data_IF_055859815194
#
_entry.id   IF_055859815194
#
_cell.length_a   1.000
_cell.length_b   1.000
_cell.length_c   1.000
_cell.angle_alpha   90.00
_cell.angle_beta   90.00
_cell.angle_gamma   90.00
#
_symmetry.space_group_name_H-M   'P 1'
#
loop_
_entity.id
_entity.type
_entity.pdbx_description
1 polymer ?
#
# COMPACT_ATOMS: atom_id res chain seq x y z
N UNK A 1 -2.04 -20.42 2.16
CA UNK A 1 -0.59 -20.54 2.39
C UNK A 1 -0.05 -21.86 3.34
N UNK A 2 1.10 -22.03 3.04
CA UNK A 2 1.78 -23.04 3.88
C UNK A 2 2.71 -22.55 5.19
N UNK A 3 1.86 -23.20 6.17
CA UNK A 3 1.67 -22.66 7.82
C UNK A 3 3.03 -23.40 8.04
N UNK A 4 3.44 -24.62 7.77
CA UNK A 4 4.48 -25.37 8.24
C UNK A 4 5.79 -24.92 7.59
N UNK A 5 5.80 -24.48 6.37
CA UNK A 5 7.57 -23.69 5.95
C UNK A 5 7.24 -22.54 6.45
N UNK A 6 6.43 -21.52 6.70
CA UNK A 6 5.92 -20.08 7.66
C UNK A 6 7.08 -20.91 8.84
N UNK A 7 6.58 -21.57 10.15
CA UNK A 7 6.92 -21.77 10.70
C UNK A 7 8.41 -22.67 11.19
N UNK A 8 8.69 -23.17 9.92
CA UNK A 8 9.78 -23.68 10.09
C UNK A 8 11.23 -22.51 9.79
N UNK A 9 10.63 -21.22 9.00
CA UNK A 9 11.43 -19.96 8.38
C UNK A 9 11.59 -19.30 10.34
N UNK A 10 10.08 -19.17 10.63
CA UNK A 10 10.25 -18.58 12.17
C UNK A 10 11.25 -18.65 12.85
N UNK A 11 11.20 -20.36 13.04
CA UNK A 11 12.17 -20.94 14.30
C UNK A 11 13.45 -20.71 13.48
N UNK A 12 13.88 -20.92 12.48
CA UNK A 12 15.25 -20.66 11.80
C UNK A 12 15.55 -18.82 12.16
N UNK A 13 14.76 -17.99 11.89
CA UNK A 13 15.08 -17.11 12.24
C UNK A 13 15.29 -16.58 13.74
N UNK A 14 14.22 -17.28 14.20
CA UNK A 14 14.49 -17.21 16.03
C UNK A 14 15.76 -17.47 16.85
N UNK A 15 16.44 -18.79 15.98
CA UNK A 15 17.82 -19.43 16.26
C UNK A 15 18.73 -18.45 15.99
N UNK A 16 18.99 -17.91 14.96
CA UNK A 16 19.84 -16.17 14.65
C UNK A 16 19.47 -15.38 15.42
N UNK A 17 18.79 -15.07 16.39
CA UNK A 17 18.63 -13.97 17.15
C UNK A 17 19.98 -13.88 18.00
N UNK A 18 20.79 -12.60 17.92
CA UNK A 18 21.59 -12.05 19.13
C UNK A 18 21.33 -12.65 20.35
N UNK A 19 22.31 -12.49 21.17
CA UNK A 19 22.14 -13.09 22.15
C UNK A 19 21.80 -11.83 23.53
N UNK A 20 20.95 -12.52 24.49
CA UNK A 20 20.01 -10.98 25.16
C UNK A 20 19.09 -10.32 23.90
N UNK A 21 18.30 -10.88 22.81
CA UNK A 21 17.04 -10.33 22.21
C UNK A 21 15.89 -11.09 22.94
N UNK A 22 14.80 -10.61 23.09
CA UNK A 22 13.58 -11.28 23.93
C UNK A 22 12.45 -11.01 22.91
N UNK A 23 11.64 -11.73 22.52
CA UNK A 23 10.56 -11.72 21.45
C UNK A 23 9.13 -11.31 22.97
N UNK A 24 8.69 -10.28 22.42
CA UNK A 24 7.46 -9.61 23.31
C UNK A 24 6.13 -10.15 22.64
N UNK A 25 5.11 -10.46 22.66
CA UNK A 25 3.85 -10.77 22.35
C UNK A 25 3.06 -9.79 22.85
N UNK A 26 2.01 -9.65 21.60
CA UNK A 26 1.08 -8.59 22.11
C UNK A 26 0.19 -8.32 23.33
N UNK A 27 0.01 -9.71 23.84
CA UNK A 27 -0.84 -9.43 25.45
C UNK A 27 0.34 -9.04 26.75
N UNK A 28 1.32 -9.15 26.61
CA UNK A 28 2.04 -9.32 27.57
C UNK A 28 2.73 -8.10 28.11
N UNK A 29 2.50 -6.84 27.45
CA UNK A 29 2.94 -5.39 28.09
C UNK A 29 1.68 -4.59 27.92
N UNK A 30 1.18 -4.01 29.06
CA UNK A 30 0.25 -2.77 28.79
C UNK A 30 0.21 -2.13 27.60
N UNK A 31 -0.76 -1.22 27.55
CA UNK A 31 -1.25 -0.57 26.38
C UNK A 31 -0.35 0.84 25.66
N UNK A 32 -0.32 1.56 26.82
CA UNK A 32 0.34 2.72 26.71
C UNK A 32 2.09 2.52 26.72
N UNK A 33 2.60 1.23 27.42
CA UNK A 33 3.67 1.17 27.24
C UNK A 33 3.93 0.50 25.64
N UNK A 34 3.29 0.01 24.95
CA UNK A 34 3.19 -0.29 23.50
C UNK A 34 3.04 1.05 22.79
N UNK A 35 2.26 1.41 23.29
CA UNK A 35 2.24 2.77 22.50
C UNK A 35 3.58 3.63 22.41
N UNK A 36 4.02 3.74 23.26
CA UNK A 36 5.37 4.67 23.55
C UNK A 36 6.44 3.83 23.02
N UNK A 37 6.84 2.61 23.58
CA UNK A 37 7.75 1.87 22.85
C UNK A 37 7.43 1.91 21.37
N UNK A 38 6.50 1.67 20.53
CA UNK A 38 6.37 2.21 18.97
C UNK A 38 6.56 3.28 18.70
N UNK A 39 5.97 4.30 19.21
CA UNK A 39 6.38 5.83 18.81
C UNK A 39 8.13 6.06 18.92
N UNK A 40 8.43 5.57 19.89
CA UNK A 40 10.08 5.95 19.99
C UNK A 40 10.88 5.28 19.02
N UNK A 41 10.28 3.91 18.47
CA UNK A 41 10.97 3.02 17.25
C UNK A 41 10.60 3.86 16.23
N UNK A 42 9.35 3.97 15.99
CA UNK A 42 8.93 4.94 14.24
C UNK A 42 9.38 6.25 14.47
N UNK A 43 9.53 6.89 15.36
CA UNK A 43 10.54 8.39 15.33
C UNK A 43 11.84 8.45 15.02
N UNK A 44 12.74 7.51 15.33
CA UNK A 44 13.83 7.00 15.19
C UNK A 44 14.25 7.19 13.85
N UNK A 45 13.06 6.31 12.60
CA UNK A 45 13.41 5.86 11.28
C UNK A 45 12.48 6.90 10.22
N UNK A 46 11.47 7.49 10.70
CA UNK A 46 10.52 8.23 9.98
C UNK A 46 10.49 9.78 10.59
N UNK A 47 10.73 10.98 9.58
CA UNK A 47 11.05 12.29 10.18
C UNK A 47 9.27 12.55 10.42
N UNK A 48 8.59 12.61 10.07
CA UNK A 48 7.30 12.68 10.07
C UNK A 48 6.32 11.29 9.99
N UNK A 49 5.89 10.93 10.83
CA UNK A 49 4.87 9.65 11.08
C UNK A 49 3.20 9.99 11.95
N UNK A 50 2.63 9.68 10.79
CA UNK A 50 1.21 10.18 11.33
C UNK A 50 0.48 9.27 12.72
N UNK A 51 1.22 8.30 12.92
CA UNK A 51 1.40 7.60 14.58
C UNK A 51 2.03 8.22 15.46
N UNK A 52 3.14 9.00 15.45
CA UNK A 52 3.98 9.63 16.33
C UNK A 52 3.13 10.89 17.01
N UNK A 53 2.02 11.32 16.21
CA UNK A 53 1.47 12.80 16.51
C UNK A 53 0.21 12.38 17.11
N UNK A 54 -0.04 10.97 17.47
CA UNK A 54 -1.76 10.70 18.12
C UNK A 54 -1.58 9.46 19.09
N UNK A 55 -0.75 9.64 20.22
CA UNK A 55 -0.57 8.55 21.14
C UNK A 55 -2.18 7.83 21.82
N UNK A 56 -3.14 8.89 22.11
CA UNK A 56 -4.07 8.45 22.92
C UNK A 56 -5.11 7.65 21.73
N UNK A 57 -4.98 7.77 20.65
CA UNK A 57 -5.32 6.92 19.50
C UNK A 57 -5.20 5.79 19.78
N UNK A 58 -3.79 5.88 19.45
CA UNK A 58 -2.87 4.39 19.39
C UNK A 58 -2.98 3.53 20.53
N UNK A 59 -3.18 4.10 21.88
CA UNK A 59 -3.58 3.57 23.04
C UNK A 59 -5.00 2.44 22.65
N UNK A 60 -6.08 3.69 22.31
CA UNK A 60 -7.19 2.95 22.40
C UNK A 60 -7.16 2.20 21.03
N UNK A 61 -6.76 2.25 19.99
CA UNK A 61 -6.83 1.25 19.30
C UNK A 61 -6.06 -0.28 19.70
N UNK A 62 -5.09 -0.29 20.78
CA UNK A 62 -4.16 -1.24 21.24
C UNK A 62 -5.43 -1.72 22.49
N UNK A 63 -6.46 -1.08 22.78
CA UNK A 63 -6.17 -1.75 23.60
C UNK A 63 -7.96 -2.19 23.25
N UNK A 64 -8.69 -1.92 22.33
CA UNK A 64 -9.65 -2.15 21.52
C UNK A 64 -9.94 -3.37 20.48
N UNK A 65 -8.28 -4.05 20.46
CA UNK A 65 -7.44 -5.43 19.69
C UNK A 65 -7.51 -4.78 18.39
N UNK A 66 -7.69 -3.45 17.82
CA UNK A 66 -7.44 -3.00 16.48
C UNK A 66 -6.52 -2.97 15.91
N UNK A 67 -5.42 -3.05 17.62
CA UNK A 67 -3.84 -2.65 16.75
C UNK A 67 -2.99 -3.63 17.80
N UNK A 68 -2.77 -4.97 17.38
CA UNK A 68 -1.76 -5.88 17.62
C UNK A 68 -0.43 -5.32 17.37
N UNK A 69 0.99 -5.22 18.83
CA UNK A 69 2.07 -5.24 18.23
C UNK A 69 2.71 -6.24 18.93
N UNK A 70 3.99 -6.71 18.07
CA UNK A 70 4.98 -7.47 18.63
C UNK A 70 6.35 -6.61 19.40
N UNK A 71 7.00 -7.00 19.59
CA UNK A 71 8.34 -6.29 19.74
C UNK A 71 9.64 -7.06 20.09
N UNK A 72 10.94 -6.61 19.65
CA UNK A 72 11.75 -7.21 20.41
C UNK A 72 12.56 -6.36 21.42
N UNK A 73 12.99 -6.72 22.32
CA UNK A 73 13.76 -6.13 23.55
C UNK A 73 15.57 -6.99 23.11
N UNK A 74 16.12 -5.34 23.93
CA UNK A 74 17.53 -5.93 24.59
C UNK A 74 17.78 -5.49 25.33
N UNK A 75 18.47 -5.50 26.61
CA UNK A 75 18.69 -4.74 27.82
C UNK A 75 17.60 -4.23 28.31
N UNK A 76 16.39 -4.80 27.97
CA UNK A 76 15.01 -4.03 28.35
C UNK A 76 14.52 -2.82 27.65
N UNK A 77 14.86 -2.52 26.77
CA UNK A 77 14.89 -1.55 25.39
C UNK A 77 14.06 -2.06 24.38
N UNK A 78 13.31 -1.60 23.42
CA UNK A 78 13.09 -1.80 22.58
C UNK A 78 13.67 -1.58 21.36
N UNK A 79 13.93 -2.72 20.68
CA UNK A 79 14.82 -2.44 19.40
C UNK A 79 14.19 -2.62 17.84
N UNK A 80 13.01 -3.28 17.96
CA UNK A 80 12.21 -3.66 16.91
C UNK A 80 10.79 -3.81 17.21
N UNK A 81 9.57 -3.77 15.74
CA UNK A 81 7.98 -3.75 16.03
C UNK A 81 7.94 -4.36 14.75
N UNK A 82 6.74 -4.71 14.60
CA UNK A 82 5.87 -5.46 13.77
C UNK A 82 4.31 -5.43 14.13
N UNK A 83 3.14 -4.93 13.76
CA UNK A 83 1.95 -4.78 14.08
C UNK A 83 0.76 -5.03 12.86
N UNK A 84 -0.20 -6.21 13.49
CA UNK A 84 -1.01 -6.33 12.88
C UNK A 84 -2.00 -4.64 13.04
N UNK A 85 -2.88 -4.84 11.92
CA UNK A 85 -3.59 -3.29 12.30
C UNK A 85 -5.26 -3.61 11.34
N UNK A 86 -6.27 -3.65 12.03
CA UNK A 86 -7.54 -4.33 11.77
C UNK A 86 -8.23 -2.71 10.69
N UNK A 87 -8.19 -3.37 9.53
CA UNK A 87 -8.90 -2.38 8.57
C UNK A 87 -10.54 -2.01 8.78
N UNK A 88 -10.91 -1.47 8.10
CA UNK A 88 -12.11 -1.02 8.07
C UNK A 88 -12.98 -2.17 7.25
N UNK A 89 -12.94 -2.87 6.46
CA UNK A 89 -13.25 -4.02 5.63
C UNK A 89 -12.57 -5.37 6.04
N UNK A 90 -12.56 -5.23 7.69
CA UNK A 90 -12.17 -6.59 8.31
C UNK A 90 -10.56 -7.45 8.16
N UNK A 91 -9.96 -7.01 6.61
CA UNK A 91 -8.83 -7.47 6.47
C UNK A 91 -7.66 -7.06 7.64
N UNK A 92 -6.79 -7.61 7.61
CA UNK A 92 -5.74 -7.00 8.61
C UNK A 92 -4.52 -7.04 7.88
N UNK A 93 -3.79 -5.48 8.35
CA UNK A 93 -2.81 -5.00 7.52
C UNK A 93 -1.50 -5.69 8.79
N UNK A 94 -0.29 -6.08 8.33
CA UNK A 94 0.87 -6.13 8.53
C UNK A 94 1.92 -5.12 8.36
N UNK A 95 2.64 -4.58 9.18
CA UNK A 95 3.07 -3.22 8.94
C UNK A 95 3.87 -2.84 10.42
N UNK A 96 3.94 -1.16 10.33
CA UNK A 96 5.08 -0.62 11.29
C UNK A 96 5.87 -1.27 11.71
N UNK A 97 6.76 -1.88 10.74
CA UNK A 97 7.68 -2.93 11.15
C UNK A 97 9.05 -1.83 11.03
N UNK A 98 9.51 -1.72 12.24
CA UNK A 98 10.86 -1.50 12.43
C UNK A 98 12.46 -1.99 12.89
N UNK A 99 13.52 -2.37 12.77
CA UNK A 99 14.43 -2.83 13.22
C UNK A 99 15.71 -2.02 13.18
N UNK A 100 16.03 -1.80 15.04
CA UNK A 100 17.33 -1.25 15.15
C UNK A 100 18.71 -2.18 14.80
N UNK A 101 18.20 -3.71 14.59
CA UNK A 101 19.15 -4.39 14.35
C UNK A 101 18.41 -5.25 13.61
N UNK A 102 19.60 -5.94 12.72
CA UNK A 102 19.67 -6.56 11.32
C UNK A 102 18.54 -7.63 11.84
N UNK A 103 17.58 -7.73 10.86
CA UNK A 103 16.77 -9.53 10.58
C UNK A 103 15.60 -9.26 11.65
N UNK A 104 15.31 -8.56 12.60
CA UNK A 104 14.51 -8.81 14.08
C UNK A 104 13.40 -8.66 13.63
N UNK A 105 13.19 -6.93 12.71
CA UNK A 105 11.34 -6.62 12.12
C UNK A 105 10.86 -7.41 11.22
N UNK A 106 11.91 -8.63 10.28
CA UNK A 106 11.15 -9.44 9.39
C UNK A 106 10.60 -10.79 10.54
N UNK A 107 11.45 -11.12 11.16
CA UNK A 107 10.65 -11.99 12.29
C UNK A 107 9.42 -11.76 13.23
N UNK A 108 9.33 -10.40 13.74
CA UNK A 108 8.43 -9.80 13.93
C UNK A 108 7.60 -9.70 12.75
N UNK A 109 7.36 -9.43 11.67
CA UNK A 109 6.38 -9.58 10.68
C UNK A 109 5.63 -10.83 10.54
N UNK A 110 6.59 -12.09 10.60
CA UNK A 110 6.71 -13.35 10.30
C UNK A 110 5.58 -13.74 11.24
N UNK A 111 6.17 -13.65 12.82
CA UNK A 111 5.04 -13.90 13.65
C UNK A 111 4.14 -13.55 14.02
N UNK A 112 3.67 -12.38 13.75
CA UNK A 112 2.20 -11.56 13.24
C UNK A 112 1.49 -12.11 12.39
N UNK A 113 2.16 -12.25 11.43
CA UNK A 113 1.62 -12.80 9.97
C UNK A 113 1.17 -15.03 10.31
N UNK A 114 1.83 -15.40 11.05
CA UNK A 114 1.62 -16.61 10.95
C UNK A 114 0.40 -16.78 12.43
N UNK A 115 0.31 -15.45 13.65
CA UNK A 115 -0.63 -15.29 14.15
C UNK A 115 -1.75 -14.74 13.84
N UNK A 116 -2.17 -14.25 12.18
CA UNK A 116 -3.61 -13.77 11.71
C UNK A 116 -3.61 -15.47 11.06
N UNK A 117 -3.22 -16.11 10.56
CA UNK A 117 -3.51 -17.11 9.89
C UNK A 117 -3.94 -18.12 10.58
N UNK A 118 -3.15 -18.07 11.70
CA UNK A 118 -3.91 -18.74 12.98
C UNK A 118 -5.54 -18.94 13.54
N UNK A 119 -5.72 -17.81 13.42
CA UNK A 119 -7.33 -17.02 14.16
C UNK A 119 -8.08 -16.69 12.55
N UNK A 120 -7.48 -16.43 11.61
CA UNK A 120 -8.81 -15.24 10.81
C UNK A 120 -8.43 -16.21 9.45
N UNK A 121 -9.80 -15.99 8.54
CA UNK A 121 -9.54 -16.25 6.87
C UNK A 121 -9.89 -14.75 6.29
N UNK A 122 -9.30 -13.96 6.85
CA UNK A 122 -9.84 -12.56 6.52
C UNK A 122 -8.27 -12.35 5.58
N UNK A 123 -8.08 -11.26 4.75
CA UNK A 123 -7.25 -11.11 3.89
C UNK A 123 -5.90 -10.56 4.68
N UNK A 124 -4.81 -11.28 5.04
CA UNK A 124 -3.07 -10.04 5.33
C UNK A 124 -2.68 -9.62 4.44
N UNK A 125 -2.90 -7.95 4.44
CA UNK A 125 -2.70 -6.51 3.55
C UNK A 125 -1.09 -6.42 3.76
N UNK A 126 -0.34 -5.72 2.96
CA UNK A 126 0.73 -5.18 3.43
C UNK A 126 1.20 -3.63 2.10
N UNK A 127 1.64 -2.43 3.22
CA UNK A 127 2.11 -1.56 2.14
C UNK A 127 3.85 -1.94 1.86
N UNK A 128 3.64 -2.80 0.68
CA UNK A 128 5.11 -3.13 0.46
C UNK A 128 6.11 -1.82 -0.23
N UNK A 129 7.11 -1.43 1.42
CA UNK A 129 8.42 -0.42 0.23
C UNK A 129 9.28 -0.80 -0.93
N UNK A 130 8.94 -0.04 -2.00
CA UNK A 130 10.04 -0.36 -3.09
C UNK A 130 11.05 0.68 -3.43
N UNK A 131 11.00 1.61 -2.50
CA UNK A 131 12.52 2.36 -3.01
C UNK A 131 13.59 2.22 -2.40
N UNK A 132 14.44 2.72 -2.79
CA UNK A 132 15.90 2.50 -2.81
C UNK A 132 16.27 3.38 -1.47
N UNK A 133 17.50 2.55 -0.64
CA UNK A 133 18.08 3.70 0.55
C UNK A 133 18.19 4.77 0.47
N UNK A 134 18.26 5.65 1.28
CA UNK A 134 18.52 7.12 1.59
C UNK A 134 18.94 7.88 2.88
N UNK A 135 19.98 8.54 2.86
CA UNK A 135 19.89 8.89 4.18
C UNK A 135 20.33 8.25 5.76
N UNK A 136 20.76 7.24 5.42
CA UNK A 136 20.52 6.19 6.40
C UNK A 136 19.49 5.30 6.54
N UNK A 137 18.30 5.86 5.73
CA UNK A 137 17.03 5.09 5.68
C UNK A 137 17.58 3.67 5.14
N UNK A 138 17.38 2.36 4.98
CA UNK A 138 17.36 0.88 4.87
C UNK A 138 16.35 1.55 3.55
N UNK A 139 16.74 0.68 2.24
CA UNK A 139 15.77 0.03 1.37
C UNK A 139 14.63 -0.92 1.68
N UNK A 140 13.58 -1.31 1.14
CA UNK A 140 12.42 -1.98 1.23
C UNK A 140 12.65 -3.22 1.19
N UNK A 141 13.92 -3.71 0.60
CA UNK A 141 14.15 -5.03 0.44
C UNK A 141 13.88 -6.24 1.52
N UNK A 142 13.77 -6.02 2.63
CA UNK A 142 13.49 -7.05 3.89
C UNK A 142 12.14 -7.15 4.03
N UNK A 143 11.11 -6.15 3.70
CA UNK A 143 10.16 -5.90 3.30
C UNK A 143 9.27 -7.03 2.00
N UNK A 144 10.22 -6.37 1.16
CA UNK A 144 9.76 -7.76 0.00
C UNK A 144 9.95 -8.61 0.01
N UNK A 145 11.38 -9.42 0.92
CA UNK A 145 11.62 -10.76 1.18
C UNK A 145 10.24 -11.53 2.33
N UNK A 146 10.01 -10.31 3.39
CA UNK A 146 9.09 -11.39 3.74
C UNK A 146 7.85 -11.09 2.86
N UNK A 147 7.17 -10.14 2.22
CA UNK A 147 5.91 -10.03 1.70
C UNK A 147 5.17 -10.82 0.98
N UNK A 148 6.66 -10.99 -0.35
CA UNK A 148 6.71 -11.75 -1.77
C UNK A 148 7.42 -13.10 -1.83
N UNK A 149 8.15 -13.33 -0.59
CA UNK A 149 8.80 -14.54 -0.98
C UNK A 149 8.12 -15.53 0.28
N UNK A 150 7.93 -14.82 1.12
CA UNK A 150 7.87 -15.99 2.53
C UNK A 150 6.27 -15.40 2.58
N UNK A 151 5.68 -14.37 2.98
CA UNK A 151 4.26 -14.75 3.21
C UNK A 151 3.11 -14.50 1.31
N UNK A 152 3.87 -14.87 0.15
CA UNK A 152 4.27 -14.71 -0.83
C UNK A 152 2.33 -14.20 -1.45
N UNK A 153 2.49 -13.19 -0.55
CA UNK A 153 1.80 -11.85 -0.94
C UNK A 153 1.28 -11.64 -2.73
N UNK A 154 0.40 -10.92 -2.94
CA UNK A 154 0.11 -10.66 -4.11
C UNK A 154 -0.15 -9.41 -4.39
N UNK A 155 0.74 -8.49 -5.58
CA UNK A 155 0.45 -6.90 -5.66
C UNK A 155 -1.00 -6.55 -6.41
N UNK A 156 -1.62 -5.94 -6.14
CA UNK A 156 -2.89 -5.27 -6.93
C UNK A 156 -2.48 -3.76 -7.19
N UNK A 157 -1.83 -3.00 -6.86
CA UNK A 157 -1.78 -1.71 -6.49
C UNK A 157 -0.08 -1.14 -6.77
N UNK A 158 -0.10 -0.05 -7.19
CA UNK A 158 1.58 0.59 -7.22
C UNK A 158 1.63 1.88 -7.11
N UNK A 159 1.68 2.79 -5.82
CA UNK A 159 1.40 4.32 -6.22
C UNK A 159 2.65 4.96 -5.21
N UNK A 160 2.40 6.03 -5.45
CA UNK A 160 3.90 6.48 -4.58
C UNK A 160 2.95 7.37 -3.33
N UNK A 161 2.31 6.23 -2.28
CA UNK A 161 2.03 6.96 -1.44
C UNK A 161 2.56 7.58 -0.15
N UNK A 162 3.75 7.89 -0.08
CA UNK A 162 4.71 8.50 1.54
C UNK A 162 5.51 9.54 0.91
N UNK A 163 5.54 10.35 1.39
CA UNK A 163 6.69 11.24 1.90
C UNK A 163 7.54 10.98 2.93
N UNK A 164 8.95 11.02 2.49
CA UNK A 164 9.98 11.16 3.94
C UNK A 164 11.03 11.79 3.23
N UNK A 165 11.93 12.05 4.70
CA UNK A 165 13.43 12.30 4.08
C UNK A 165 13.67 14.47 4.22
N UNK A 166 15.49 14.93 3.73
CA UNK A 166 15.62 15.72 3.32
C UNK A 166 16.59 15.41 2.49
N UNK A 167 16.55 16.11 1.36
CA UNK A 167 14.85 16.54 0.94
C UNK A 167 13.94 15.53 0.80
N UNK A 168 12.87 16.32 0.60
CA UNK A 168 11.47 15.71 0.90
C UNK A 168 11.27 14.89 -0.75
N UNK A 169 11.10 13.42 -0.81
CA UNK A 169 10.75 12.92 -1.62
C UNK A 169 9.77 11.75 -1.30
N UNK A 170 9.32 11.71 -2.82
CA UNK A 170 7.73 10.30 -2.68
C UNK A 170 8.72 9.33 -3.07
N UNK A 171 7.66 8.36 -2.61
CA UNK A 171 8.62 7.09 -2.20
C UNK A 171 7.06 6.08 -2.91
N UNK A 172 7.53 5.13 -3.90
CA UNK A 172 6.81 3.94 -4.49
C UNK A 172 6.32 2.97 -3.40
N UNK A 173 5.14 2.61 -3.13
CA UNK A 173 4.64 1.54 -2.24
C UNK A 173 3.98 0.26 -3.59
N UNK A 174 4.08 -0.61 -2.94
CA UNK A 174 3.06 -2.17 -3.78
C UNK A 174 1.94 -2.35 -2.57
N UNK A 175 1.16 -2.01 -2.93
CA UNK A 175 -0.19 -2.71 -1.90
C UNK A 175 -0.38 -4.11 -2.22
N UNK A 176 -0.45 -4.90 -1.91
CA UNK A 176 -0.38 -6.49 -1.79
C UNK A 176 -1.10 -6.73 -0.63
N UNK A 177 -2.11 -8.67 -1.36
CA UNK A 177 -2.82 -9.02 -0.46
C UNK A 177 -2.16 -10.77 -0.65
N UNK A 178 -3.02 -11.55 0.83
CA UNK A 178 -2.47 -12.70 1.18
C UNK A 178 -3.16 -13.62 -0.20
N UNK A 179 -4.20 -12.60 -0.62
CA UNK A 179 -5.80 -13.63 -1.21
C UNK A 179 -5.87 -12.89 -2.42
N UNK A 180 -5.83 -13.89 -3.13
CA UNK A 180 -6.45 -13.12 -4.85
C UNK A 180 -8.16 -12.59 -4.48
N UNK A 181 -8.16 -11.61 -5.44
CA UNK A 181 -9.86 -11.32 -5.81
C UNK A 181 -10.37 -12.20 -6.10
N UNK A 182 -11.69 -12.45 -5.82
CA UNK A 182 -12.34 -13.70 -6.69
C UNK A 182 -13.45 -13.29 -7.52
N UNK A 183 -14.73 -12.42 -6.86
CA UNK A 183 -15.46 -11.87 -7.46
C UNK A 183 -16.27 -10.08 -7.45
N UNK A 184 -15.89 -10.01 -9.17
CA UNK A 184 -16.46 -8.80 -9.49
C UNK A 184 -17.18 -8.87 -10.56
N UNK A 185 -17.99 -7.86 -10.58
CA UNK A 185 -18.75 -7.72 -12.33
C UNK A 185 -17.88 -7.69 -13.01
N UNK A 186 -17.89 -7.26 -14.61
CA UNK A 186 -16.87 -6.89 -15.55
C UNK A 186 -15.88 -5.67 -14.94
N UNK A 187 -14.86 -5.40 -15.72
CA UNK A 187 -14.41 -4.20 -15.84
C UNK A 187 -15.04 -3.18 -17.07
N UNK A 188 -15.44 -2.11 -16.80
CA UNK A 188 -15.66 -1.26 -18.12
C UNK A 188 -14.79 -0.34 -18.67
N UNK A 189 -13.81 -0.61 -19.71
CA UNK A 189 -12.53 0.78 -19.89
C UNK A 189 -13.32 1.41 -21.29
N UNK A 190 -12.20 2.61 -21.22
CA UNK A 190 -12.81 3.91 -22.74
C UNK A 190 -12.10 2.63 -23.87
N UNK A 191 -13.55 2.95 -24.69
CA UNK A 191 -13.17 1.72 -26.04
C UNK A 191 -12.03 3.53 -26.53
N UNK A 192 -11.01 3.07 -26.52
CA UNK A 192 -9.46 3.94 -26.95
C UNK A 192 -8.14 3.25 -27.02
N UNK A 193 -7.84 2.99 -28.13
CA UNK A 193 -6.40 2.39 -28.29
C UNK A 193 -5.47 2.58 -27.34
N UNK A 194 -5.26 3.73 -27.38
CA UNK A 194 -3.86 4.34 -26.61
C UNK A 194 -3.83 3.65 -25.06
N UNK A 195 -5.38 4.11 -24.54
CA UNK A 195 -5.64 4.23 -23.13
C UNK A 195 -5.41 2.60 -22.72
N UNK A 196 -6.49 1.69 -23.76
CA UNK A 196 -6.19 0.38 -23.39
C UNK A 196 -4.73 -0.13 -23.27
N UNK A 197 -4.05 0.03 -24.24
CA UNK A 197 -2.41 -0.16 -24.40
C UNK A 197 -2.09 0.19 -23.03
N UNK A 198 -2.21 1.45 -22.61
CA UNK A 198 -1.67 1.84 -21.05
C UNK A 198 -2.33 0.93 -19.59
N UNK A 199 -3.60 0.88 -19.67
CA UNK A 199 -4.21 -0.04 -18.60
C UNK A 199 -3.73 -1.38 -18.58
N UNK A 200 -3.67 -1.90 -20.04
CA UNK A 200 -3.26 -3.41 -20.42
C UNK A 200 -1.39 -3.67 -19.96
N UNK A 201 -0.78 -2.55 -19.88
CA UNK A 201 0.71 -2.85 -19.38
C UNK A 201 1.13 -2.07 -18.07
N UNK A 202 -0.01 -1.61 -17.45
CA UNK A 202 0.37 -1.03 -16.11
C UNK A 202 -0.73 -1.74 -15.19
N UNK A 203 -1.47 -1.14 -15.05
CA UNK A 203 -3.04 -1.64 -13.87
C UNK A 203 -3.53 -2.80 -13.92
N UNK A 204 -3.85 -3.08 -14.95
CA UNK A 204 -4.41 -4.42 -15.71
C UNK A 204 -3.19 -5.72 -15.53
N UNK A 205 -2.08 -5.51 -16.00
CA UNK A 205 -0.47 -6.35 -15.93
C UNK A 205 -0.38 -6.67 -14.39
N UNK A 206 -0.33 -5.87 -14.10
CA UNK A 206 -0.33 -5.94 -12.19
C UNK A 206 -1.00 -6.84 -11.36
N UNK A 207 -2.58 -7.00 -11.84
CA UNK A 207 -3.38 -8.18 -11.75
C UNK A 207 -3.79 -9.21 -11.85
N UNK A 208 -3.78 -8.77 -13.14
CA UNK A 208 -4.16 -10.14 -14.10
C UNK A 208 -3.43 -11.59 -14.12
N UNK A 209 -1.88 -11.31 -13.57
CA UNK A 209 -1.15 -12.44 -13.32
C UNK A 209 -1.59 -13.52 -12.16
N UNK A 210 -1.66 -13.04 -10.97
CA UNK A 210 -2.48 -13.59 -9.54
C UNK A 210 -3.20 -12.86 -9.26
N UNK A 211 -3.23 -12.11 -9.27
CA UNK A 211 -4.46 -11.13 -8.02
C UNK A 211 -6.20 -10.89 -8.70
N UNK A 212 -6.23 -10.53 -9.84
CA UNK A 212 -7.59 -11.11 -10.64
C UNK A 212 -7.57 -11.91 -11.78
N UNK A 213 -6.68 -13.31 -11.87
CA UNK A 213 -6.56 -13.59 -13.29
C UNK A 213 -8.10 -13.87 -13.83
N UNK A 214 -9.37 -14.12 -13.30
CA UNK A 214 -10.62 -14.32 -14.55
C UNK A 214 -11.15 -12.47 -14.09
N UNK A 215 -10.49 -11.69 -14.11
CA UNK A 215 -10.90 -10.50 -14.52
C UNK A 215 -11.80 -9.90 -16.05
N UNK A 216 -12.82 -10.28 -16.49
CA UNK A 216 -13.33 -10.22 -17.16
C UNK A 216 -13.58 -8.40 -17.71
N UNK A 217 -13.17 -8.22 -18.54
CA UNK A 217 -12.87 -6.57 -19.04
C UNK A 217 -13.79 -6.79 -20.39
N UNK A 218 -14.33 -5.65 -20.32
CA UNK A 218 -15.47 -5.20 -21.74
C UNK A 218 -14.97 -3.60 -22.20
N UNK A 219 -14.96 -2.91 -22.94
CA UNK A 219 -15.50 -1.87 -23.72
C UNK A 219 -16.51 -0.60 -23.46
N UNK A 220 -16.40 0.00 -22.91
CA UNK A 220 -17.76 1.05 -23.31
C UNK A 220 -17.88 2.05 -24.73
N UNK A 221 -18.63 1.91 -25.72
CA UNK A 221 -18.96 2.64 -26.52
C UNK A 221 -18.88 4.03 -25.65
N UNK A 222 -18.24 5.56 -26.06
CA UNK A 222 -17.89 6.70 -25.45
C UNK A 222 -19.31 7.32 -25.44
N UNK A 223 -19.40 7.32 -24.23
CA UNK A 223 -21.27 7.74 -24.00
C UNK A 223 -20.59 9.10 -23.52
N UNK A 224 -21.70 9.76 -23.76
CA UNK A 224 -22.01 11.29 -23.20
C UNK A 224 -21.58 11.62 -21.90
N UNK A 225 -20.05 12.72 -22.44
CA UNK A 225 -20.03 13.11 -20.90
C UNK A 225 -20.98 13.42 -19.73
N UNK A 226 -21.05 12.37 -18.42
CA UNK A 226 -21.97 13.13 -17.66
C UNK A 226 -20.87 13.52 -16.87
N UNK A 227 -22.15 15.12 -16.78
CA UNK A 227 -21.36 16.28 -15.64
C UNK A 227 -21.47 15.53 -14.55
N UNK A 228 -19.90 14.98 -14.00
CA UNK A 228 -19.83 14.97 -12.29
C UNK A 228 -18.95 15.93 -11.57
N UNK A 229 -19.13 16.43 -10.61
CA UNK A 229 -18.57 17.07 -9.78
C UNK A 229 -17.26 16.46 -9.08
N UNK A 230 -16.17 16.77 -8.92
CA UNK A 230 -15.07 16.34 -7.70
C UNK A 230 -14.68 16.84 -6.44
N UNK A 231 -14.29 16.54 -5.84
CA UNK A 231 -14.38 17.02 -4.17
C UNK A 231 -12.96 16.35 -3.67
N UNK A 232 -12.29 16.80 -2.99
CA UNK A 232 -11.52 16.22 -1.82
C UNK A 232 -11.91 15.77 -0.35
N UNK A 233 -11.75 13.93 -0.68
CA UNK A 233 -12.16 13.39 -0.09
C UNK A 233 -11.64 13.54 1.52
N UNK A 234 -9.96 13.00 1.22
CA UNK A 234 -9.19 13.23 2.01
C UNK A 234 -7.74 14.31 1.68
N UNK A 235 -7.52 15.01 2.64
CA UNK A 235 -6.17 15.38 2.51
C UNK A 235 -4.54 14.33 2.84
N UNK A 236 -4.72 13.61 3.80
CA UNK A 236 -3.38 12.98 4.65
C UNK A 236 -3.70 11.37 4.25
N UNK A 237 -2.92 10.65 3.71
CA UNK A 237 -1.03 10.82 4.06
C UNK A 237 -1.46 11.26 2.52
N UNK A 238 -1.98 11.58 1.65
CA UNK A 238 -1.97 11.76 0.31
C UNK A 238 -3.65 12.39 0.22
N UNK A 239 -3.69 13.37 -0.95
CA UNK A 239 -5.29 14.02 -1.51
C UNK A 239 -5.62 13.04 -1.99
N UNK A 240 -6.89 12.69 -1.85
CA UNK A 240 -7.88 11.90 -2.32
C UNK A 240 -9.07 12.60 -3.41
N UNK A 241 -9.29 12.18 -4.33
CA UNK A 241 -10.05 12.85 -4.81
C UNK A 241 -11.30 11.73 -5.18
N UNK A 242 -12.30 12.41 -5.40
CA UNK A 242 -13.52 11.24 -5.29
C UNK A 242 -14.79 12.15 -6.41
N UNK A 243 -15.54 11.13 -7.52
CA UNK A 243 -16.64 11.67 -8.16
C UNK A 243 -17.77 12.36 -6.72
N UNK A 244 -18.23 13.50 -6.89
CA UNK A 244 -19.62 14.04 -6.58
C UNK A 244 -20.35 14.85 -7.13
N UNK A 245 -21.59 14.96 -6.32
CA UNK A 245 -22.52 16.38 -6.76
C UNK A 245 -22.39 17.22 -5.56
N UNK A 246 -22.79 18.82 -6.50
CA UNK A 246 -22.27 19.65 -7.31
C UNK A 246 -20.91 19.26 -8.34
N UNK A 247 -21.09 19.70 -9.49
CA UNK A 247 -19.99 19.64 -10.65
C UNK A 247 -18.99 20.70 -10.36
N UNK A 248 -17.92 20.28 -9.50
CA UNK A 248 -16.88 20.73 -9.57
C UNK A 248 -15.57 20.12 -10.23
N UNK A 249 -15.10 21.09 -11.73
CA UNK A 249 -14.31 20.33 -12.86
C UNK A 249 -13.20 19.61 -11.89
N UNK A 250 -12.94 18.75 -12.20
CA UNK A 250 -11.71 17.97 -12.21
C UNK A 250 -10.28 19.10 -12.01
N UNK A 251 -9.81 19.67 -13.20
CA UNK A 251 -8.70 20.59 -12.97
C UNK A 251 -8.59 21.12 -12.04
N UNK A 252 -9.86 21.84 -11.63
CA UNK A 252 -10.19 22.89 -10.08
C UNK A 252 -9.65 21.89 -8.92
N UNK A 253 -10.45 21.07 -8.93
CA UNK A 253 -10.14 19.82 -7.92
C UNK A 253 -8.15 19.29 -7.69
N UNK A 254 -8.10 19.19 -8.75
CA UNK A 254 -6.84 18.80 -8.61
C UNK A 254 -5.57 19.70 -8.15
N UNK A 255 -6.14 20.99 -9.14
CA UNK A 255 -4.83 22.34 -8.61
C UNK A 255 -5.48 22.81 -7.08
N UNK A 256 -6.65 22.00 -6.43
CA UNK A 256 -6.53 22.49 -4.84
C UNK A 256 -6.04 20.92 -4.11
N UNK A 257 -6.03 20.19 -4.47
CA UNK A 257 -5.42 18.97 -4.15
C UNK A 257 -4.10 19.24 -4.13
N UNK A 258 -2.92 18.95 -5.14
CA UNK A 258 -1.79 19.70 -5.23
C UNK A 258 -1.03 20.51 -4.28
N UNK A 259 -1.88 21.61 -4.06
CA UNK A 259 -1.53 22.65 -3.09
C UNK A 259 -1.35 22.08 -1.12
N UNK A 260 -1.92 21.18 -1.21
CA UNK A 260 -2.58 20.06 -0.08
C UNK A 260 -1.28 18.76 0.32
N UNK A 261 -1.40 18.27 -1.53
CA UNK A 261 -0.14 17.29 -1.15
C UNK A 261 1.01 16.93 -2.60
N UNK A 262 1.76 16.40 -2.37
CA UNK A 262 2.39 15.84 -3.37
C UNK A 262 2.13 14.92 -4.34
N UNK A 263 1.05 14.32 -3.78
CA UNK A 263 0.07 12.95 -4.59
C UNK A 263 -0.73 12.97 -4.41
N UNK A 264 -1.67 12.85 -5.27
CA UNK A 264 -3.38 12.37 -5.02
C UNK A 264 -3.67 11.47 -5.89
N UNK A 265 -4.94 10.96 -5.25
CA UNK A 265 -5.49 9.61 -5.86
C UNK A 265 -6.62 9.72 -6.16
N UNK A 266 -7.34 8.89 -7.58
CA UNK A 266 -8.58 8.83 -7.42
C UNK A 266 -8.83 8.04 -7.83
N UNK A 267 -10.10 6.37 -6.85
CA UNK A 267 -10.39 5.64 -6.91
C UNK A 267 -11.47 5.87 -8.02
N UNK A 268 -11.97 4.99 -8.87
CA UNK A 268 -12.96 5.16 -10.11
C UNK A 268 -13.22 3.63 -10.02
N UNK A 269 -14.62 3.53 -9.81
CA UNK A 269 -15.27 2.62 -10.01
C UNK A 269 -15.46 2.09 -11.60
N UNK A 270 -15.20 1.07 -12.28
CA UNK A 270 -15.16 0.41 -13.62
C UNK A 270 -16.12 -0.13 -14.29
N UNK A 271 -17.65 1.20 -14.01
CA UNK A 271 -18.63 1.07 -14.46
C UNK A 271 -18.64 1.60 -15.69
N UNK A 272 -19.67 0.95 -16.37
CA UNK A 272 -20.31 1.57 -17.58
C UNK A 272 -19.77 3.12 -17.77
N UNK A 273 -20.60 3.85 -16.99
CA UNK A 273 -20.98 5.13 -16.87
C UNK A 273 -19.78 6.03 -16.60
N UNK A 274 -18.60 5.51 -16.15
CA UNK A 274 -17.51 6.07 -15.56
C UNK A 274 -16.21 6.17 -16.59
N UNK A 275 -16.19 5.64 -18.01
CA UNK A 275 -15.40 5.71 -18.55
C UNK A 275 -14.74 6.97 -18.94
N UNK A 276 -16.39 7.77 -19.51
CA UNK A 276 -15.72 9.61 -19.44
C UNK A 276 -14.71 10.01 -18.46
N UNK A 277 -14.76 9.43 -16.97
CA UNK A 277 -14.31 10.14 -15.99
C UNK A 277 -12.75 9.34 -16.03
N UNK A 278 -12.43 8.37 -16.41
CA UNK A 278 -11.14 7.60 -17.09
C UNK A 278 -10.67 8.42 -17.96
N UNK A 279 -11.65 8.70 -19.14
CA UNK A 279 -10.81 9.56 -20.21
C UNK A 279 -10.16 10.38 -19.77
N UNK A 280 -10.78 11.35 -19.19
CA UNK A 280 -10.63 12.81 -18.18
C UNK A 280 -9.53 12.60 -17.36
N UNK A 281 -9.63 12.04 -16.20
CA UNK A 281 -8.66 11.83 -15.29
C UNK A 281 -7.26 11.30 -16.24
N UNK A 282 -7.15 10.50 -17.39
CA UNK A 282 -5.87 10.13 -18.09
C UNK A 282 -5.50 11.37 -18.84
N UNK A 283 -6.24 12.09 -19.60
CA UNK A 283 -5.79 13.56 -19.97
C UNK A 283 -5.48 14.20 -19.37
N UNK A 284 -5.61 14.33 -18.33
CA UNK A 284 -4.63 15.56 -16.94
C UNK A 284 -3.72 14.66 -16.65
N UNK A 285 -3.15 13.81 -16.98
CA UNK A 285 -2.03 13.08 -16.74
C UNK A 285 -1.83 12.17 -15.71
N UNK A 286 -2.95 11.85 -15.10
CA UNK A 286 -3.26 10.64 -14.13
C UNK A 286 -2.48 8.78 -14.52
N UNK A 287 -2.19 8.49 -13.67
CA UNK A 287 -1.43 7.30 -14.11
C UNK A 287 -2.17 6.40 -13.29
N UNK A 288 -2.77 4.80 -14.07
CA UNK A 288 -3.18 3.56 -14.23
C UNK A 288 -2.12 2.82 -12.76
N UNK A 289 -2.74 3.10 -11.51
CA UNK A 289 -1.86 1.82 -10.78
C UNK A 289 -1.61 1.09 -10.27
N UNK A 290 -3.20 0.51 -10.46
CA UNK A 290 -3.83 -0.63 -9.83
C UNK A 290 -5.05 -0.66 -9.84
N UNK A 291 -5.56 -1.82 -9.46
CA UNK A 291 -7.21 -1.97 -9.12
C UNK A 291 -6.84 -1.91 -7.69
N UNK A 292 -7.90 -1.53 -6.75
CA UNK A 292 -8.57 -2.09 -5.63
C UNK A 292 -8.38 -3.08 -5.37
N UNK A 293 -8.61 -3.77 -3.79
CA UNK A 293 -8.64 -4.69 -3.58
C UNK A 293 -10.03 -5.08 -3.36
N UNK A 294 -10.69 -3.97 -2.71
CA UNK A 294 -11.96 -3.82 -2.86
C UNK A 294 -13.33 -3.56 -3.41
N UNK A 295 -14.14 -4.20 -4.44
CA UNK A 295 -15.11 -3.56 -5.44
C UNK A 295 -15.65 -2.22 -4.95
N UNK A 296 -16.03 -1.44 -6.31
CA UNK A 296 -16.99 -0.24 -5.79
C UNK A 296 -18.26 -0.79 -5.31
N UNK A 297 -19.03 0.23 -5.04
CA UNK A 297 -20.50 -0.06 -4.25
C UNK A 297 -21.31 -0.49 -5.67
N UNK A 298 -21.26 -0.70 -6.67
CA UNK A 298 -21.94 -1.24 -7.49
C UNK A 298 -21.33 -2.70 -7.92
N UNK A 299 -20.01 -2.90 -7.37
CA UNK A 299 -19.50 -4.90 -7.67
C UNK A 299 -18.43 -4.42 -8.75
N UNK A 300 -18.45 -3.38 -8.84
CA UNK A 300 -17.23 -3.00 -10.17
C UNK A 300 -15.85 -3.01 -10.09
N UNK A 301 -14.60 -3.51 -10.38
CA UNK A 301 -13.12 -3.20 -10.16
C UNK A 301 -13.10 -1.65 -9.83
N UNK A 302 -12.33 -0.90 -8.95
CA UNK A 302 -11.89 0.15 -8.74
C UNK A 302 -10.68 0.43 -9.01
N UNK A 303 -10.13 1.36 -10.69
CA UNK A 303 -9.40 1.24 -11.14
C UNK A 303 -8.94 2.94 -9.69
N UNK A 304 -7.36 2.77 -9.46
CA UNK A 304 -6.30 3.33 -9.23
C UNK A 304 -5.59 4.11 -10.02
N UNK A 305 -6.39 5.57 -10.12
CA UNK A 305 -5.67 7.04 -10.86
C UNK A 305 -4.59 7.25 -9.50
N UNK A 306 -3.58 7.59 -10.46
CA UNK A 306 -2.15 8.53 -8.96
C UNK A 306 -1.61 9.75 -9.70
N UNK A 307 -1.40 10.83 -9.49
CA UNK A 307 -0.73 11.94 -10.39
C UNK A 307 0.10 12.23 -9.22
N UNK A 308 1.30 12.95 -9.71
CA UNK A 308 2.30 13.42 -8.96
C UNK A 308 2.21 14.60 -9.11
N UNK A 309 2.32 15.87 -8.18
CA UNK A 309 2.53 17.26 -8.12
C UNK A 309 3.72 17.66 -9.29
N UNK A 310 3.67 18.54 -9.59
CA UNK A 310 4.85 19.21 -10.05
C UNK A 310 6.00 19.46 -9.61
N UNK A 311 7.12 18.89 -10.25
CA UNK A 311 8.28 19.12 -9.25
C UNK A 311 8.78 18.74 -8.05
N UNK A 312 7.74 17.52 -7.66
CA UNK A 312 7.83 16.29 -6.45
C UNK A 312 8.80 15.39 -6.90
N UNK A 313 9.73 15.21 -6.43
CA UNK A 313 11.22 14.18 -6.35
C UNK A 313 10.69 13.20 -5.96
N UNK A 314 10.47 11.44 -6.89
CA UNK A 314 10.37 10.57 -6.60
C UNK A 314 11.83 9.75 -6.47
N UNK A 315 11.61 9.17 -5.29
CA UNK A 315 12.83 8.22 -4.97
C UNK A 315 13.12 6.73 -6.19
N UNK A 316 14.42 6.59 -6.60
CA UNK A 316 14.46 5.54 -6.99
C UNK A 316 13.96 4.23 -6.71
N UNK A 317 13.73 3.34 -7.67
CA UNK A 317 12.79 1.98 -7.47
C UNK A 317 14.05 1.19 -7.29
N UNK A 318 13.85 0.45 -6.12
CA UNK A 318 14.32 -0.75 -5.74
C UNK A 318 13.58 -2.25 -5.49
N UNK A 319 14.25 -2.92 -7.01
CA UNK A 319 12.93 -4.11 -6.51
C UNK A 319 14.00 -5.46 -6.71
N UNK A 320 13.34 -6.05 -5.02
CA UNK A 320 13.57 -7.71 -4.99
C UNK A 320 13.56 -8.91 -6.31
N UNK A 321 14.50 -9.84 -6.65
CA UNK A 321 13.89 -10.50 -7.24
C UNK A 321 12.66 -11.02 -6.85
N UNK A 322 11.55 -11.04 -6.22
CA UNK A 322 10.46 -11.74 -5.72
C UNK A 322 9.60 -11.52 -6.13
N UNK A 323 9.08 -10.63 -6.96
CA UNK A 323 7.57 -10.41 -8.14
C UNK A 323 7.92 -11.25 -9.28
N UNK A 324 6.45 -11.44 -9.58
CA UNK A 324 6.60 -11.83 -10.84
C UNK A 324 6.82 -11.25 -12.09
N UNK A 325 7.54 -11.71 -13.09
CA UNK A 325 7.93 -11.24 -14.28
C UNK A 325 7.09 -9.56 -14.61
N UNK A 326 5.92 -10.24 -14.75
CA UNK A 326 4.58 -9.38 -15.32
C UNK A 326 4.21 -8.13 -14.35
N UNK A 327 4.54 -8.77 -13.09
CA UNK A 327 4.36 -7.62 -12.00
C UNK A 327 5.26 -6.56 -11.82
N UNK A 328 6.70 -7.49 -12.07
CA UNK A 328 7.59 -6.62 -12.01
C UNK A 328 7.88 -5.38 -13.41
N UNK A 329 7.26 -5.95 -14.54
CA UNK A 329 7.16 -5.21 -15.43
C UNK A 329 6.35 -4.21 -15.97
N UNK A 330 4.95 -4.34 -15.14
CA UNK A 330 3.85 -3.70 -14.42
C UNK A 330 4.48 -2.43 -13.75
N UNK A 331 5.02 -2.41 -12.30
CA UNK A 331 5.79 -1.42 -12.02
C UNK A 331 6.40 -0.80 -12.15
N UNK A 332 7.53 -1.34 -13.33
CA UNK A 332 8.42 -0.76 -13.62
C UNK A 332 8.02 0.39 -14.47
N UNK A 333 6.92 0.01 -15.22
CA UNK A 333 6.28 0.86 -16.18
C UNK A 333 5.49 1.90 -15.80
N UNK A 334 4.57 1.94 -14.48
CA UNK A 334 4.09 2.76 -13.73
C UNK A 334 5.45 3.94 -12.98
N UNK A 335 6.30 3.44 -12.50
CA UNK A 335 7.45 4.24 -12.00
C UNK A 335 8.13 5.13 -13.56
N UNK A 336 8.19 4.43 -14.15
CA UNK A 336 8.97 4.69 -15.26
C UNK A 336 7.54 6.64 -16.34
N UNK A 337 6.27 6.18 -15.96
CA UNK A 337 5.37 6.79 -16.73
C UNK A 337 5.02 8.08 -14.98
N UNK A 338 5.31 7.61 -14.33
CA UNK A 338 5.46 8.87 -13.00
C UNK A 338 6.72 9.99 -13.28
N UNK A 339 8.01 9.29 -13.65
CA UNK A 339 9.26 9.88 -14.15
C UNK A 339 8.98 10.80 -15.07
N UNK A 340 8.47 10.48 -16.71
CA UNK A 340 8.45 10.64 -17.64
C UNK A 340 7.30 12.22 -17.79
N UNK A 341 6.38 12.04 -16.53
CA UNK A 341 5.30 13.06 -16.00
C UNK A 341 5.75 14.45 -15.04
N UNK A 342 7.05 14.10 -14.80
CA UNK A 342 7.69 15.03 -13.95
C UNK A 342 8.36 15.85 -14.52
N UNK A 343 8.89 16.02 -15.64
CA UNK A 343 9.42 16.46 -16.70
C UNK A 343 9.12 17.05 -17.57
#
# INVERSE_FOLDING_TARGET
>A
MDLEKLTQIIRHKSKSLPEGVNIISPEELPSETKADWLITLLSRMYVEHGITKHRDQLVADIDSGNCRIWFATKDNLPIGSAAQVKQSDQAVEIGRAVSLTNGVGGLLMLLAASDHFSRSDQPLVAEVRIADDFMGIPSGEATQVICFKHLAMIPHACIPAFNHGQPNRQEMFVFSSSQPFSDSEPAFLPDKQSILGLLASTALKLITSRFHPKLTVRTSPDPQPHRRGWEIARTRPFSVLIPTSPPTKLETAVNKAEKESPFTLIPLELHPSSSPAVLECLNLGFIPCGIDRQPGPQGHPVLLLGKLRPGTLLAPLQLAHHLHPDETQAVNLIDRTFRARLR
#
